data_IF_200579783109
#
_entry.id   IF_200579783109
#
_cell.length_a   1.000
_cell.length_b   1.000
_cell.length_c   1.000
_cell.angle_alpha   90.00
_cell.angle_beta   90.00
_cell.angle_gamma   90.00
#
_symmetry.space_group_name_H-M   'P 1'
#
loop_
_entity.id
_entity.type
_entity.pdbx_description
1 polymer ?
#
# COMPACT_ATOMS: atom_id res chain seq x y z
N UNK A 1 -6.21 2.01 -28.43
CA UNK A 1 -5.57 0.75 -28.17
C UNK A 1 -4.77 0.81 -27.43
N UNK A 2 -3.89 2.14 -27.38
CA UNK A 2 -2.20 1.96 -26.89
C UNK A 2 -3.29 2.38 -24.95
N UNK A 3 -3.75 2.92 -25.03
CA UNK A 3 -4.45 3.59 -23.59
C UNK A 3 -5.20 2.51 -23.06
N UNK A 4 -5.51 1.90 -23.71
CA UNK A 4 -5.76 0.70 -23.33
C UNK A 4 -5.09 -0.50 -22.72
N UNK A 5 -4.16 -0.39 -23.47
CA UNK A 5 -2.48 -1.74 -23.25
C UNK A 5 -2.54 -0.92 -21.99
N UNK A 6 -2.26 0.66 -21.99
CA UNK A 6 -1.33 1.03 -20.76
C UNK A 6 -2.21 0.91 -19.34
N UNK A 7 -3.59 0.56 -19.30
CA UNK A 7 -4.17 0.69 -18.76
C UNK A 7 -4.86 -0.68 -18.00
N UNK A 8 -4.41 -1.69 -18.98
CA UNK A 8 -4.12 -3.20 -18.58
C UNK A 8 -2.79 -3.17 -17.74
N UNK A 9 -1.93 -2.77 -18.47
CA UNK A 9 -0.65 -2.83 -17.62
C UNK A 9 0.10 -2.12 -16.22
N UNK A 10 -1.30 -1.23 -16.12
CA UNK A 10 -1.03 -0.49 -14.63
C UNK A 10 -2.25 -1.62 -14.23
N UNK A 11 -3.29 -2.28 -14.52
CA UNK A 11 -4.14 -3.17 -13.77
C UNK A 11 -2.96 -4.56 -13.52
N UNK A 12 -2.56 -5.04 -14.24
CA UNK A 12 -1.98 -6.20 -14.16
C UNK A 12 -0.46 -6.33 -13.44
N UNK A 13 0.15 -4.86 -13.02
CA UNK A 13 1.28 -4.61 -12.22
C UNK A 13 0.87 -4.94 -10.93
N UNK A 14 -0.36 -3.83 -10.35
CA UNK A 14 -1.15 -4.23 -9.46
C UNK A 14 -1.40 -5.34 -9.17
N UNK A 15 -2.38 -6.58 -9.55
CA UNK A 15 -2.55 -7.60 -9.18
C UNK A 15 -1.02 -8.15 -9.53
N UNK A 16 -0.28 -8.25 -10.11
CA UNK A 16 1.02 -9.41 -10.37
C UNK A 16 1.71 -8.74 -8.86
N UNK A 17 1.72 -7.50 -8.50
CA UNK A 17 2.66 -7.42 -7.19
C UNK A 17 1.52 -7.62 -6.08
N UNK A 18 0.38 -7.55 -5.93
CA UNK A 18 -0.58 -8.36 -4.53
C UNK A 18 -0.22 -9.70 -4.58
N UNK A 19 -0.08 -10.69 -5.69
CA UNK A 19 0.07 -12.34 -5.95
C UNK A 19 1.65 -12.43 -5.42
N UNK A 20 2.52 -11.35 -5.71
CA UNK A 20 3.71 -11.71 -5.55
C UNK A 20 3.78 -11.34 -3.69
N UNK A 21 3.84 -10.42 -3.62
CA UNK A 21 3.98 -10.22 -2.21
C UNK A 21 2.99 -11.05 -1.31
N UNK A 22 1.62 -11.91 -1.44
CA UNK A 22 0.89 -12.74 -0.83
C UNK A 22 1.60 -13.74 -0.95
N UNK A 23 2.46 -14.50 -1.56
CA UNK A 23 3.45 -15.32 -1.87
C UNK A 23 4.94 -15.59 -0.76
N UNK A 24 5.07 -14.09 -0.90
CA UNK A 24 6.29 -13.89 -0.33
C UNK A 24 6.08 -14.33 1.59
N UNK A 25 4.46 -13.01 2.04
CA UNK A 25 4.26 -12.39 2.74
C UNK A 25 2.78 -13.25 3.25
N UNK A 26 2.25 -14.77 3.35
CA UNK A 26 0.95 -14.94 2.89
C UNK A 26 -0.18 -14.48 3.98
N UNK A 27 0.27 -14.44 5.16
CA UNK A 27 -0.36 -13.81 6.38
C UNK A 27 -0.53 -12.44 6.42
N UNK A 28 0.08 -11.52 6.24
CA UNK A 28 0.04 -10.37 6.14
C UNK A 28 -0.96 -9.36 5.83
N UNK A 29 -1.58 -10.09 4.64
CA UNK A 29 -2.99 -9.61 4.18
C UNK A 29 -4.46 -9.60 5.20
N UNK A 30 -4.45 -11.30 5.52
CA UNK A 30 -5.28 -12.04 6.07
C UNK A 30 -4.84 -10.99 7.55
N UNK A 31 -3.48 -10.88 8.17
CA UNK A 31 -4.13 -10.13 9.40
C UNK A 31 -4.31 -8.66 9.26
N UNK A 32 -4.28 -8.12 8.25
CA UNK A 32 -4.79 -6.75 7.99
C UNK A 32 -6.11 -6.77 7.96
N UNK A 33 -6.18 -7.30 7.18
CA UNK A 33 -8.10 -7.61 7.11
C UNK A 33 -9.03 -7.73 8.20
N UNK A 34 -8.05 -8.76 8.90
CA UNK A 34 -8.66 -9.34 10.25
C UNK A 34 -9.01 -8.42 11.43
N UNK A 35 -7.63 -7.42 11.44
CA UNK A 35 -7.38 -6.45 12.89
C UNK A 35 -8.21 -5.20 12.29
N UNK A 36 -8.01 -4.53 10.70
CA UNK A 36 -8.91 -3.61 10.37
C UNK A 36 -9.58 -3.70 9.21
N UNK A 37 -11.09 -3.99 9.26
CA UNK A 37 -11.64 -4.24 8.25
C UNK A 37 -12.39 -3.30 7.42
N UNK A 38 -11.83 -1.91 7.96
CA UNK A 38 -12.08 -0.87 7.29
C UNK A 38 -11.33 -0.21 5.98
N UNK A 39 -9.92 -0.79 6.01
CA UNK A 39 -8.98 -0.65 4.97
C UNK A 39 -9.45 -1.00 3.61
N UNK A 40 -9.11 -0.11 2.46
CA UNK A 40 -9.58 -0.38 1.31
C UNK A 40 -8.59 -1.44 0.89
N UNK A 41 -8.58 -1.65 -0.44
CA UNK A 41 -7.99 -2.07 -1.45
C UNK A 41 -6.38 -1.58 -1.85
N UNK A 42 -6.81 -0.15 -1.97
CA UNK A 42 -5.74 0.66 -2.08
C UNK A 42 -4.71 0.77 -0.56
N UNK A 43 -5.40 1.04 0.10
CA UNK A 43 -4.75 1.00 2.07
C UNK A 43 -4.24 0.02 1.69
N UNK A 44 -4.87 -1.45 1.70
CA UNK A 44 -3.43 -2.50 2.08
C UNK A 44 -2.79 -2.23 1.11
N UNK A 45 -2.23 -1.98 -0.30
CA UNK A 45 -1.75 -2.08 -1.47
C UNK A 45 -0.56 -1.02 -0.64
N UNK A 46 -0.98 -0.07 -0.21
CA UNK A 46 0.11 1.10 0.50
C UNK A 46 0.85 0.21 1.87
N UNK A 47 -0.02 -0.60 2.44
CA UNK A 47 0.60 -1.13 3.61
C UNK A 47 1.66 -2.04 3.42
N UNK A 48 1.73 -2.68 2.08
CA UNK A 48 2.18 -3.49 1.58
C UNK A 48 3.84 -3.30 1.17
N UNK A 49 3.63 -1.56 0.58
CA UNK A 49 4.90 -0.94 -0.15
C UNK A 49 5.77 -0.15 1.16
N UNK A 50 4.39 0.20 2.45
CA UNK A 50 5.40 0.23 3.42
C UNK A 50 6.23 -0.42 4.37
N UNK A 51 5.54 -2.21 4.04
CA UNK A 51 6.37 -2.74 5.07
C UNK A 51 7.51 -3.34 4.16
N UNK A 52 7.47 -2.64 2.78
CA UNK A 52 8.97 -3.02 1.95
C UNK A 52 9.67 -2.23 2.38
N UNK A 53 9.49 -1.33 3.07
CA UNK A 53 10.29 0.22 3.27
C UNK A 53 10.42 1.28 1.93
N UNK A 54 9.35 1.31 1.37
CA UNK A 54 9.65 2.39 0.27
C UNK A 54 9.18 3.93 0.61
N UNK A 55 10.01 4.50 0.48
CA UNK A 55 9.44 6.17 0.49
C UNK A 55 8.90 6.70 -0.20
N UNK A 56 7.98 7.78 0.32
CA UNK A 56 6.93 8.53 -0.20
C UNK A 56 7.34 8.65 -1.36
N UNK A 57 8.25 8.90 -1.63
CA UNK A 57 8.87 9.38 -3.31
C UNK A 57 8.82 8.13 -4.29
N UNK A 58 9.14 7.08 -3.86
CA UNK A 58 9.31 5.92 -4.61
C UNK A 58 7.71 5.29 -4.46
N UNK A 59 7.20 5.43 -3.91
CA UNK A 59 6.05 5.35 -3.70
C UNK A 59 4.84 5.85 -4.82
N UNK A 60 5.04 7.23 -4.78
CA UNK A 60 4.65 8.23 -5.76
C UNK A 60 4.74 7.63 -7.02
N UNK A 61 6.10 7.58 -7.54
CA UNK A 61 6.58 7.20 -8.83
C UNK A 61 5.99 5.43 -9.07
N UNK A 62 5.98 4.96 -8.07
CA UNK A 62 5.57 3.47 -9.03
C UNK A 62 4.00 3.44 -9.15
N UNK A 63 3.35 4.45 -8.34
CA UNK A 63 2.03 4.72 -8.25
C UNK A 63 1.39 5.66 -9.11
N UNK A 64 2.22 6.37 -9.97
CA UNK A 64 2.01 7.44 -10.71
C UNK A 64 0.82 8.50 -9.83
N UNK A 65 1.68 9.18 -8.75
CA UNK A 65 0.78 9.44 -8.03
C UNK A 65 1.59 11.18 -7.86
N UNK A 66 1.15 11.86 -7.38
CA UNK A 66 2.29 13.01 -6.69
C UNK A 66 2.24 12.49 -4.95
N UNK A 67 3.80 13.33 -4.87
CA UNK A 67 3.91 13.31 -3.25
C UNK A 67 3.03 13.60 -2.49
N UNK A 68 2.52 14.53 -2.72
CA UNK A 68 1.13 15.00 -2.01
C UNK A 68 0.19 14.18 -1.38
N UNK A 69 0.08 13.61 -2.45
CA UNK A 69 -1.42 12.66 -2.36
C UNK A 69 -0.85 11.16 -1.60
N UNK A 70 0.49 10.99 -1.72
CA UNK A 70 0.79 9.46 -1.40
C UNK A 70 1.04 10.16 0.25
N UNK A 71 1.66 11.17 0.39
CA UNK A 71 1.83 11.98 1.92
C UNK A 71 -0.11 12.09 3.00
N UNK A 72 -0.60 12.06 1.97
CA UNK A 72 -1.65 12.18 2.42
C UNK A 72 -2.55 11.18 2.33
N UNK A 73 -2.37 9.98 1.49
CA UNK A 73 -2.92 8.60 1.73
C UNK A 73 -2.18 8.36 3.14
N UNK A 74 -0.76 8.04 3.37
CA UNK A 74 0.12 7.91 4.49
C UNK A 74 -0.68 8.35 5.92
N UNK A 75 -1.47 9.94 6.17
CA UNK A 75 -1.65 10.21 6.96
C UNK A 75 -3.37 9.58 7.13
N UNK A 76 -3.95 9.50 6.41
CA UNK A 76 -5.21 9.05 6.67
C UNK A 76 -5.03 7.62 6.91
N UNK A 77 -4.34 6.64 6.35
CA UNK A 77 -3.60 5.35 6.68
C UNK A 77 -3.80 5.23 8.44
N UNK A 78 -2.57 6.20 9.12
CA UNK A 78 -2.63 6.33 10.23
C UNK A 78 -3.99 6.67 11.03
N UNK A 79 -4.65 7.29 10.82
CA UNK A 79 -5.80 7.64 11.33
C UNK A 79 -6.86 6.25 11.91
N UNK A 80 -6.85 5.63 10.48
CA UNK A 80 -7.49 4.36 10.23
C UNK A 80 -6.90 3.10 10.76
N UNK A 81 -5.40 3.03 11.60
CA UNK A 81 -4.55 2.25 12.17
C UNK A 81 -4.63 2.62 13.99
N UNK A 82 -5.36 3.87 13.90
CA UNK A 82 -5.10 4.05 15.18
C UNK A 82 -3.84 5.18 16.02
N UNK A 83 -3.32 5.43 14.94
CA UNK A 83 -1.64 5.83 14.99
C UNK A 83 -1.36 7.33 15.17
N UNK A 84 -0.54 7.54 15.91
CA UNK A 84 -0.55 9.07 15.82
C UNK A 84 0.71 9.56 14.31
N UNK A 85 0.40 11.06 14.48
CA UNK A 85 1.05 11.58 12.80
C UNK A 85 2.48 11.29 12.84
N UNK A 86 3.12 11.35 13.72
CA UNK A 86 4.95 10.76 14.50
C UNK A 86 5.13 9.36 13.99
N UNK A 87 3.95 8.28 14.09
CA UNK A 87 4.47 7.30 14.20
C UNK A 87 4.59 6.36 13.08
N UNK A 88 6.03 5.88 12.98
CA UNK A 88 6.28 5.24 12.04
C UNK A 88 5.32 3.58 11.53
N UNK A 89 5.08 4.05 10.37
CA UNK A 89 4.12 3.13 9.42
C UNK A 89 4.73 2.17 9.40
N UNK A 90 6.20 2.09 8.92
CA UNK A 90 6.52 1.35 8.32
C UNK A 90 7.27 0.00 9.47
N UNK A 91 7.66 0.56 10.59
CA UNK A 91 7.58 -0.16 11.87
C UNK A 91 7.00 -1.10 12.45
N UNK A 92 5.46 -0.20 11.98
CA UNK A 92 4.51 -0.89 12.57
C UNK A 92 4.06 -1.75 11.33
N UNK A 93 4.20 -1.73 10.28
CA UNK A 93 3.85 -2.72 8.95
C UNK A 93 4.56 -4.24 9.85
N UNK A 94 5.55 -4.13 9.90
CA UNK A 94 6.64 -4.77 10.23
C UNK A 94 6.30 -5.54 11.21
N UNK A 95 5.59 -5.32 12.49
CA UNK A 95 5.50 -5.45 13.78
C UNK A 95 4.31 -6.52 13.77
N UNK A 96 3.09 -6.50 12.63
CA UNK A 96 2.16 -7.05 12.61
C UNK A 96 2.63 -8.72 12.54
#
# INVERSE_FOLDING_TARGET
>A
LLARVNNMADFDANEEFKLFFGRVHPNFYNTLSERFPDLTPRDIRLCAFLYLGMTTKEIAVLTYREIRSVDSARNRLRKKLGLELNDDLTAYMRSI
#
